data_IF_890907339019
#
_entry.id   IF_890907339019
#
_cell.length_a   1.000
_cell.length_b   1.000
_cell.length_c   1.000
_cell.angle_alpha   90.00
_cell.angle_beta   90.00
_cell.angle_gamma   90.00
#
_symmetry.space_group_name_H-M   'P 1'
#
loop_
_entity.id
_entity.type
_entity.pdbx_description
1 polymer ?
#
# COMPACT_ATOMS: atom_id res chain seq x y z
N UNK A 1 -5.39 -2.33 -3.96
CA UNK A 1 -3.90 -2.56 -4.04
C UNK A 1 -3.62 -1.83 -2.53
N UNK A 2 -2.36 -2.38 -1.56
CA UNK A 2 -2.04 -1.30 -0.71
C UNK A 2 -0.84 -1.56 -0.37
N UNK A 3 0.20 -0.14 -0.18
CA UNK A 3 1.20 -0.21 0.02
C UNK A 3 1.61 0.52 1.18
N UNK A 4 2.86 0.52 1.94
CA UNK A 4 3.26 1.25 3.07
C UNK A 4 4.00 2.81 2.23
N UNK A 5 4.06 3.96 2.57
CA UNK A 5 4.46 5.12 2.28
C UNK A 5 6.00 4.62 2.56
N UNK A 6 6.80 3.86 3.07
CA UNK A 6 8.39 3.69 3.17
C UNK A 6 8.88 2.57 2.08
N UNK A 7 8.17 2.54 1.36
CA UNK A 7 8.41 1.43 -0.28
C UNK A 7 9.22 2.51 -0.90
N UNK A 8 10.31 1.38 -1.35
CA UNK A 8 11.18 2.04 -2.04
C UNK A 8 10.62 2.01 -3.71
N UNK A 9 11.12 3.21 -4.14
CA UNK A 9 10.58 3.37 -5.61
C UNK A 9 10.22 2.32 -6.82
N UNK A 10 10.64 1.51 -6.60
CA UNK A 10 10.73 0.58 -7.28
C UNK A 10 9.40 -0.78 -6.88
N UNK A 11 9.19 -0.29 -5.98
CA UNK A 11 8.12 -1.52 -4.73
C UNK A 11 6.50 -0.21 -5.29
N UNK A 12 6.63 1.05 -5.79
CA UNK A 12 5.40 1.78 -5.88
C UNK A 12 5.39 1.76 -7.57
N UNK A 13 5.77 2.32 -8.19
CA UNK A 13 5.78 2.47 -9.68
C UNK A 13 4.98 1.30 -10.27
N UNK A 14 5.26 0.46 -10.32
CA UNK A 14 4.39 -1.34 -10.96
C UNK A 14 3.27 -1.05 -10.82
N UNK A 15 3.20 -0.86 -9.56
CA UNK A 15 1.43 -1.02 -9.05
C UNK A 15 0.35 0.26 -9.32
N UNK A 16 1.43 1.30 -9.22
CA UNK A 16 0.55 2.29 -10.21
C UNK A 16 0.49 2.28 -11.84
N UNK A 17 1.22 1.85 -12.48
CA UNK A 17 0.74 0.85 -13.67
C UNK A 17 0.00 0.21 -13.96
N UNK A 18 -0.27 -0.29 -13.06
CA UNK A 18 -1.14 -1.78 -12.74
C UNK A 18 -2.63 -1.23 -12.56
N UNK A 19 -2.78 -0.61 -11.55
CA UNK A 19 -3.71 0.08 -10.94
C UNK A 19 -4.68 1.46 -12.58
N UNK A 20 -3.27 2.18 -13.25
CA UNK A 20 -4.40 2.92 -14.23
C UNK A 20 -4.54 2.03 -15.24
N UNK A 21 -4.34 0.61 -15.26
CA UNK A 21 -4.41 -0.58 -16.44
C UNK A 21 -6.03 -1.21 -15.83
N UNK A 22 -5.95 -1.04 -14.76
CA UNK A 22 -7.25 -2.21 -14.16
C UNK A 22 -8.02 -1.17 -13.62
N UNK A 23 -8.01 -0.38 -13.27
CA UNK A 23 -8.93 0.70 -12.74
C UNK A 23 -9.14 0.49 -11.19
N UNK A 24 -8.07 -0.57 -10.77
CA UNK A 24 -7.96 -0.90 -9.34
C UNK A 24 -7.61 0.61 -8.19
N UNK A 25 -8.22 0.65 -7.21
CA UNK A 25 -7.63 1.83 -6.03
C UNK A 25 -6.07 1.46 -5.39
N UNK A 26 -5.65 2.06 -5.62
CA UNK A 26 -4.00 1.79 -4.99
C UNK A 26 -4.34 2.97 -3.48
N UNK A 27 -3.91 2.65 -2.47
CA UNK A 27 -4.01 2.87 -1.31
C UNK A 27 -2.45 2.78 -0.45
N UNK A 28 -2.20 4.17 0.55
CA UNK A 28 -1.31 3.95 1.07
C UNK A 28 -1.44 3.89 2.37
N UNK A 29 -0.48 3.03 3.09
CA UNK A 29 -0.70 3.02 4.33
C UNK A 29 0.98 3.98 5.38
N UNK A 30 0.07 4.82 5.92
CA UNK A 30 1.09 6.03 6.46
C UNK A 30 2.38 5.64 7.62
N UNK A 31 3.03 6.10 7.75
CA UNK A 31 4.41 5.86 9.19
C UNK A 31 3.69 6.67 10.47
N UNK A 32 3.92 5.53 11.02
CA UNK A 32 3.38 6.12 13.09
C UNK A 32 4.75 7.31 13.66
N UNK A 33 4.38 7.79 14.56
CA UNK A 33 5.44 8.70 14.83
C UNK A 33 6.67 8.20 14.73
N UNK A 34 6.92 6.59 15.12
CA UNK A 34 8.28 6.56 15.17
C UNK A 34 9.04 5.85 13.85
N UNK A 35 8.37 6.43 13.30
CA UNK A 35 8.75 6.00 11.31
C UNK A 35 8.62 4.21 10.97
N UNK A 36 7.78 3.74 11.51
CA UNK A 36 7.36 2.30 11.37
C UNK A 36 5.81 2.40 10.74
N UNK A 37 5.52 1.40 9.52
CA UNK A 37 4.32 1.04 9.26
C UNK A 37 3.28 1.20 10.00
N UNK A 38 1.88 2.11 9.99
CA UNK A 38 0.27 1.96 10.81
C UNK A 38 -0.14 0.74 10.89
N UNK A 39 0.29 -0.17 11.92
CA UNK A 39 -0.77 -1.64 11.42
C UNK A 39 -1.80 -1.42 11.36
N UNK A 40 -2.21 -0.04 12.40
CA UNK A 40 -3.46 -0.17 12.79
C UNK A 40 -4.42 0.56 11.89
N UNK A 41 -3.72 1.13 10.69
CA UNK A 41 -4.11 2.17 9.68
C UNK A 41 -4.20 1.00 8.28
N UNK A 42 -3.34 -0.15 8.33
CA UNK A 42 -3.28 -1.08 7.53
C UNK A 42 -4.53 -2.01 7.52
N UNK A 43 -4.73 -2.25 8.83
CA UNK A 43 -6.04 -3.28 9.16
C UNK A 43 -7.51 -2.45 8.63
N UNK A 44 -7.32 -0.94 9.08
CA UNK A 44 -8.47 -0.15 8.39
C UNK A 44 -8.68 0.03 7.29
N UNK A 45 -7.63 -0.39 6.32
CA UNK A 45 -7.53 -0.19 4.74
C UNK A 45 -7.87 -1.21 4.21
N UNK A 46 -7.75 -3.18 4.91
CA UNK A 46 -8.24 -3.88 4.69
C UNK A 46 -9.85 -4.39 4.56
N UNK A 47 -10.19 -4.95 3.21
CA UNK A 47 -11.73 -4.80 2.95
C UNK A 47 -11.57 -6.59 2.14
N UNK A 48 -13.00 -6.71 2.24
CA UNK A 48 -13.05 -8.40 0.90
C UNK A 48 -12.78 -7.76 -0.83
N UNK A 49 -12.05 -6.82 -0.77
CA UNK A 49 -12.00 -5.82 -2.16
C UNK A 49 -10.59 -5.87 -2.14
N UNK A 50 -9.69 -5.99 -1.17
CA UNK A 50 -8.21 -5.62 -1.12
C UNK A 50 -7.54 -6.97 -1.26
N UNK A 51 -6.69 -7.14 -2.74
CA UNK A 51 -6.35 -8.43 -3.40
C UNK A 51 -4.58 -8.26 -3.46
N UNK A 52 -3.82 -7.60 -2.87
CA UNK A 52 -1.91 -7.37 -2.54
C UNK A 52 -2.57 -6.69 -1.57
N UNK A 53 -1.37 -6.69 -0.53
CA UNK A 53 -0.70 -5.75 0.13
C UNK A 53 0.67 -6.18 -0.38
N UNK A 54 1.68 -4.87 -0.45
CA UNK A 54 3.19 -4.87 -0.69
C UNK A 54 3.67 -3.96 0.48
N UNK A 55 4.64 -5.25 1.24
CA UNK A 55 5.27 -4.25 2.34
C UNK A 55 6.76 -4.96 2.02
N UNK A 56 7.87 -4.11 2.71
CA UNK A 56 9.37 -4.50 2.58
C UNK A 56 9.56 -5.37 3.97
N UNK A 57 10.68 -6.23 4.00
CA UNK A 57 10.54 -7.21 5.12
C UNK A 57 11.73 -6.25 5.82
#
# INVERSE_FOLDING_TARGET
>A
IVLTIAEHHSAIVPWQVITEKTGSVLKFVSLTKDEVPDVEELRKLLSKNTKLVVVHH
#
